data_IF_403804692150
#
_entry.id   IF_403804692150
#
_cell.length_a   1.000
_cell.length_b   1.000
_cell.length_c   1.000
_cell.angle_alpha   90.00
_cell.angle_beta   90.00
_cell.angle_gamma   90.00
#
_symmetry.space_group_name_H-M   'P 1'
#
loop_
_entity.id
_entity.type
_entity.pdbx_description
1 polymer ?
#
# COMPACT_ATOMS: atom_id res chain seq x y z
N UNK A 1 -25.12 -10.41 20.20
CA UNK A 1 -24.23 -10.51 19.32
C UNK A 1 -23.02 -9.74 19.80
N UNK A 2 -21.52 -9.78 19.87
CA UNK A 2 -20.55 -8.61 20.27
C UNK A 2 -20.67 -8.03 18.64
N UNK A 3 -20.81 -7.26 18.47
CA UNK A 3 -19.83 -6.15 16.84
C UNK A 3 -18.56 -5.55 17.06
N UNK A 4 -17.93 -6.07 16.95
CA UNK A 4 -16.80 -5.52 17.20
C UNK A 4 -16.83 -3.80 16.34
N UNK A 5 -16.29 -2.89 17.19
CA UNK A 5 -16.61 -1.49 16.65
C UNK A 5 -15.62 -1.33 15.61
N UNK A 6 -16.01 -0.26 15.10
CA UNK A 6 -15.20 -0.07 13.46
C UNK A 6 -14.70 1.53 13.57
N UNK A 7 -13.82 2.09 12.74
CA UNK A 7 -13.27 3.24 12.72
C UNK A 7 -13.20 3.76 11.02
N UNK A 8 -13.72 4.65 10.81
CA UNK A 8 -12.88 5.71 8.95
C UNK A 8 -11.92 5.74 8.82
N UNK A 9 -11.05 5.45 7.86
CA UNK A 9 -9.25 5.72 7.28
C UNK A 9 -9.64 6.06 5.97
N UNK A 10 -9.12 7.38 6.51
CA UNK A 10 -8.84 7.94 5.16
C UNK A 10 -8.10 7.69 3.98
N UNK A 11 -8.75 7.53 2.75
CA UNK A 11 -7.66 7.01 1.83
C UNK A 11 -6.62 7.98 0.84
N UNK A 12 -5.72 7.68 0.82
CA UNK A 12 -4.64 8.74 -0.06
C UNK A 12 -4.89 9.23 -1.44
N UNK A 13 -5.76 8.20 -1.98
CA UNK A 13 -6.47 8.00 -3.55
C UNK A 13 -7.74 9.11 -3.06
N UNK A 14 -8.34 9.41 -2.17
CA UNK A 14 -9.66 9.88 -2.02
C UNK A 14 -10.45 9.32 -3.34
N UNK A 15 -10.19 7.75 -3.26
CA UNK A 15 -11.05 7.02 -4.31
C UNK A 15 -11.31 7.59 -5.53
N UNK A 16 -10.59 7.93 -5.97
CA UNK A 16 -10.46 8.89 -7.37
C UNK A 16 -9.75 8.41 -8.71
N UNK A 17 -9.08 7.59 -8.29
CA UNK A 17 -8.02 6.43 -9.21
C UNK A 17 -9.10 5.24 -9.39
N UNK A 18 -9.58 4.96 -8.24
CA UNK A 18 -10.09 3.58 -8.78
C UNK A 18 -11.78 3.24 -9.87
N UNK A 19 -12.09 2.44 -10.56
CA UNK A 19 -12.75 2.86 -11.97
C UNK A 19 -13.94 2.93 -11.63
N UNK A 20 -15.16 2.66 -12.37
CA UNK A 20 -16.64 3.16 -12.40
C UNK A 20 -16.80 1.54 -12.14
N UNK A 21 -17.27 1.06 -10.60
CA UNK A 21 -18.21 -0.11 -10.10
C UNK A 21 -17.24 -0.80 -9.19
N UNK A 22 -16.10 -0.61 -9.02
CA UNK A 22 -15.10 -0.32 -7.65
C UNK A 22 -15.64 -0.16 -6.85
N UNK A 23 -15.79 -1.06 -5.50
CA UNK A 23 -17.00 -0.43 -3.79
C UNK A 23 -16.16 1.09 -3.69
N UNK A 24 -14.72 1.11 -3.67
CA UNK A 24 -14.19 2.21 -3.42
C UNK A 24 -13.85 3.71 -4.60
N UNK A 25 -14.89 3.70 -5.52
CA UNK A 25 -14.84 4.30 -6.68
C UNK A 25 -15.83 5.54 -5.66
N UNK A 26 -15.04 6.92 -5.68
CA UNK A 26 -15.50 8.43 -5.05
C UNK A 26 -15.64 8.34 -3.81
N UNK A 27 -14.64 7.19 -3.12
CA UNK A 27 -14.87 6.61 -2.19
C UNK A 27 -14.20 7.68 -0.93
N UNK A 28 -14.11 8.80 0.55
CA UNK A 28 -12.59 9.03 0.68
C UNK A 28 -12.13 8.56 1.68
N UNK A 29 -13.29 7.70 2.10
CA UNK A 29 -12.93 6.58 3.57
C UNK A 29 -13.13 5.78 2.94
N UNK A 30 -12.81 4.72 3.99
CA UNK A 30 -12.98 3.31 3.80
C UNK A 30 -13.09 2.93 5.51
N UNK A 31 -14.04 1.91 5.68
CA UNK A 31 -14.80 1.29 7.17
C UNK A 31 -13.39 -0.09 7.58
N UNK A 32 -13.30 0.21 9.00
CA UNK A 32 -12.86 -1.14 9.40
C UNK A 32 -13.54 -1.15 10.28
N UNK A 33 -12.97 -2.33 11.14
CA UNK A 33 -13.33 -3.05 12.09
C UNK A 33 -11.89 -3.17 12.70
N UNK A 34 -12.29 -2.56 14.23
CA UNK A 34 -10.99 -2.46 15.26
C UNK A 34 -10.36 -4.27 15.21
N UNK A 35 -8.74 -4.20 15.56
CA UNK A 35 -8.58 -5.90 15.31
C UNK A 35 -8.75 -6.32 17.24
N UNK A 36 -9.55 -7.05 17.41
CA UNK A 36 -9.96 -8.38 18.11
C UNK A 36 -8.36 -9.14 18.31
N UNK A 37 -8.09 -9.91 19.37
CA UNK A 37 -7.58 -11.07 19.67
C UNK A 37 -7.94 -11.77 18.29
N UNK A 38 -8.75 -12.25 17.61
CA UNK A 38 -8.95 -13.07 16.17
C UNK A 38 -8.08 -12.34 15.53
N UNK A 39 -7.86 -11.43 15.14
CA UNK A 39 -7.45 -10.91 13.92
C UNK A 39 -5.80 -10.95 14.52
N UNK A 40 -4.92 -11.07 15.60
CA UNK A 40 -3.96 -11.04 16.18
C UNK A 40 -3.77 -12.43 15.96
N UNK A 41 -4.75 -13.39 16.37
CA UNK A 41 -4.04 -14.87 16.40
C UNK A 41 -3.99 -14.85 14.70
N UNK A 42 -4.56 -14.32 13.87
CA UNK A 42 -3.97 -14.78 12.29
C UNK A 42 -2.46 -14.21 12.26
N UNK A 43 -2.20 -12.97 12.67
CA UNK A 43 -1.08 -12.44 12.30
C UNK A 43 -0.05 -13.13 13.34
N UNK A 44 -0.17 -13.68 14.00
CA UNK A 44 1.14 -14.40 14.68
C UNK A 44 1.10 -16.17 14.30
N UNK A 45 0.38 -16.31 13.45
CA UNK A 45 -0.07 -17.97 12.81
C UNK A 45 1.45 -18.06 11.94
N UNK A 46 1.87 -19.37 12.86
CA UNK A 46 2.80 -19.35 12.02
C UNK A 46 2.71 -20.06 10.86
N UNK A 47 1.64 -20.87 9.90
CA UNK A 47 1.88 -21.50 9.12
C UNK A 47 1.59 -20.04 7.91
N UNK A 48 0.65 -18.69 8.55
CA UNK A 48 0.35 -17.98 7.56
C UNK A 48 1.99 -17.21 7.05
N UNK A 49 2.58 -16.80 8.62
CA UNK A 49 3.88 -15.97 8.08
C UNK A 49 4.49 -16.81 7.33
N UNK A 50 4.77 -18.01 7.42
CA UNK A 50 5.58 -18.74 6.53
C UNK A 50 5.31 -18.74 5.43
N UNK A 51 3.85 -18.66 4.92
CA UNK A 51 3.38 -18.51 3.41
C UNK A 51 3.53 -17.25 3.37
N UNK A 52 3.88 -16.16 4.00
CA UNK A 52 3.68 -14.50 3.87
C UNK A 52 2.65 -14.33 3.72
N UNK A 53 1.25 -14.61 4.23
CA UNK A 53 -0.30 -14.32 3.95
C UNK A 53 -0.92 -13.78 5.05
N UNK A 54 -0.34 -13.61 6.09
CA UNK A 54 -0.99 -13.71 7.54
C UNK A 54 -1.44 -11.92 7.18
N UNK A 55 -0.66 -11.14 6.96
CA UNK A 55 -1.07 -9.61 6.72
C UNK A 55 -2.37 -9.64 5.61
N UNK A 56 -2.49 -10.02 4.55
CA UNK A 56 -3.26 -10.20 3.76
C UNK A 56 -4.72 -10.67 4.29
N UNK A 57 -4.36 -12.00 4.99
CA UNK A 57 -5.77 -12.30 5.73
C UNK A 57 -6.85 -11.43 6.71
N UNK A 58 -5.39 -10.99 8.09
CA UNK A 58 -6.15 -10.02 8.78
C UNK A 58 -6.51 -8.89 7.99
N UNK A 59 -6.01 -8.23 7.28
CA UNK A 59 -6.68 -6.80 6.44
C UNK A 59 -8.05 -7.03 5.62
N UNK A 60 -8.09 -8.45 5.20
CA UNK A 60 -9.58 -9.04 4.20
C UNK A 60 -10.75 -9.10 5.72
N UNK A 61 -10.15 -9.89 6.84
CA UNK A 61 -11.24 -10.01 7.81
C UNK A 61 -11.19 -8.81 8.81
N UNK A 62 -10.53 -7.12 8.93
CA UNK A 62 -10.89 -6.30 9.20
C UNK A 62 -11.63 -5.35 8.14
N UNK A 63 -11.14 -5.21 6.90
CA UNK A 63 -12.42 -4.88 6.17
C UNK A 63 -13.98 -5.00 6.45
N UNK A 64 -14.80 -4.37 6.27
CA UNK A 64 -16.19 -4.34 6.63
C UNK A 64 -17.00 -4.50 5.03
N UNK A 65 -16.58 -3.83 3.91
CA UNK A 65 -16.99 -4.23 2.72
C UNK A 65 -16.53 -5.49 2.13
N UNK A 66 -16.58 -6.12 1.99
CA UNK A 66 -16.29 -7.93 1.59
C UNK A 66 -16.51 -7.80 0.62
N UNK A 67 -16.82 -6.96 -0.63
CA UNK A 67 -16.57 -6.44 -2.36
C UNK A 67 -15.44 -6.35 -2.33
N UNK A 68 -14.80 -5.22 -1.38
CA UNK A 68 -12.97 -5.12 -1.66
C UNK A 68 -12.29 -5.83 -1.62
N UNK A 69 -11.03 -6.42 -2.71
CA UNK A 69 -10.29 -7.59 -2.74
C UNK A 69 -9.13 -6.56 -2.47
N UNK A 70 -8.18 -7.18 -1.91
CA UNK A 70 -6.94 -6.54 -1.72
C UNK A 70 -6.28 -6.70 -2.64
N UNK A 71 -6.20 -7.77 -3.52
CA UNK A 71 -5.10 -7.24 -4.76
C UNK A 71 -5.94 -6.27 -5.67
N UNK A 72 -6.83 -5.38 -5.75
CA UNK A 72 -7.57 -4.62 -6.42
C UNK A 72 -7.19 -3.07 -5.60
N UNK A 73 -6.72 -3.45 -4.37
CA UNK A 73 -6.40 -1.91 -3.46
C UNK A 73 -5.37 -1.45 -4.32
N UNK A 74 -4.87 -0.19 -4.48
CA UNK A 74 -4.41 1.09 -4.42
C UNK A 74 -2.90 0.50 -3.21
N UNK A 75 -1.81 0.39 -3.42
CA UNK A 75 -0.83 0.10 -2.13
C UNK A 75 -0.89 1.23 -1.42
N UNK A 76 -0.96 2.66 -1.92
CA UNK A 76 -0.95 3.90 -0.89
C UNK A 76 -2.51 3.68 -0.34
N UNK A 77 -3.28 3.15 -0.75
CA UNK A 77 -4.69 3.13 0.63
C UNK A 77 -4.58 1.71 1.10
N UNK A 78 -3.74 0.58 0.98
CA UNK A 78 -3.41 -0.47 1.33
C UNK A 78 -2.66 -0.46 2.73
N UNK A 79 -1.39 1.11 2.30
CA UNK A 79 -0.59 0.73 3.45
C UNK A 79 -1.43 1.81 4.27
N UNK A 80 -2.20 2.70 3.84
CA UNK A 80 -3.38 3.89 4.87
C UNK A 80 -3.89 2.62 5.70
N UNK A 81 -4.36 1.62 5.42
CA UNK A 81 -5.31 0.87 6.13
C UNK A 81 -4.43 0.06 7.07
N UNK A 82 -3.22 -0.53 6.37
CA UNK A 82 -2.52 -1.10 7.67
C UNK A 82 -1.79 -0.14 8.74
N UNK A 83 -1.61 1.27 8.75
CA UNK A 83 -0.83 2.11 9.99
C UNK A 83 -1.99 2.18 10.07
N UNK A 84 -3.74 2.78 10.18
CA UNK A 84 -4.31 2.92 10.89
C UNK A 84 -4.73 1.72 11.92
N UNK A 85 -5.05 0.45 11.38
CA UNK A 85 -5.11 -1.06 11.63
C UNK A 85 -4.00 -1.17 13.08
N UNK A 86 -2.48 -0.37 12.39
CA UNK A 86 -1.77 -0.84 13.59
C UNK A 86 -1.56 0.44 14.66
N UNK A 87 -2.40 1.52 14.59
CA UNK A 87 -2.63 2.42 15.64
C UNK A 87 -3.49 2.08 15.99
N UNK A 88 -4.41 1.74 15.97
CA UNK A 88 -5.69 1.60 16.59
C UNK A 88 -5.69 0.45 17.67
N UNK A 89 -4.76 -0.55 17.58
CA UNK A 89 -4.54 -1.59 18.08
C UNK A 89 -3.35 -1.58 18.83
N UNK A 90 -2.01 -1.06 18.81
CA UNK A 90 -1.22 -0.50 19.44
C UNK A 90 -0.66 0.19 19.96
N UNK A 91 -1.45 1.52 19.60
CA UNK A 91 -0.83 2.83 19.67
C UNK A 91 -0.04 3.59 18.44
N UNK A 92 -0.04 4.69 18.15
CA UNK A 92 0.74 5.41 17.55
C UNK A 92 2.05 5.59 17.50
N UNK A 93 3.06 5.23 18.44
CA UNK A 93 4.57 5.19 18.91
C UNK A 93 5.16 3.88 18.17
N UNK A 94 5.70 3.92 17.12
CA UNK A 94 6.05 2.79 16.44
C UNK A 94 8.36 3.43 16.11
N UNK A 95 8.86 2.27 17.07
CA UNK A 95 10.38 2.33 17.40
C UNK A 95 10.32 1.17 16.05
N UNK A 96 11.82 1.92 15.54
CA UNK A 96 12.35 0.86 14.48
C UNK A 96 13.89 0.83 14.80
N UNK A 97 14.62 -0.03 14.16
CA UNK A 97 15.67 -0.12 14.32
C UNK A 97 16.64 -0.41 13.07
N UNK A 98 17.49 0.32 12.28
CA UNK A 98 17.36 0.48 11.18
C UNK A 98 18.99 0.71 11.11
N UNK A 99 19.60 -0.80 10.60
CA UNK A 99 21.61 -1.16 10.10
C UNK A 99 21.88 0.01 8.75
N UNK A 100 22.34 0.86 9.55
CA UNK A 100 23.04 1.97 7.90
C UNK A 100 24.09 0.56 6.65
N UNK A 101 23.45 1.12 5.61
CA UNK A 101 23.71 0.34 4.30
C UNK A 101 25.21 0.31 4.26
N UNK A 102 25.73 1.66 4.73
CA UNK A 102 27.31 1.68 4.69
C UNK A 102 28.04 1.29 5.65
N UNK A 103 28.39 1.58 6.74
CA UNK A 103 28.95 1.27 8.07
C UNK A 103 28.52 0.05 8.91
N UNK A 104 26.64 -0.48 8.55
CA UNK A 104 26.65 -1.52 9.23
C UNK A 104 26.05 -1.15 10.80
N UNK A 105 25.89 0.35 11.18
CA UNK A 105 25.78 0.87 12.60
C UNK A 105 24.21 0.48 12.42
N UNK A 106 23.68 0.17 13.96
CA UNK A 106 22.51 0.27 14.13
C UNK A 106 21.96 1.53 14.68
N UNK A 107 20.76 1.94 14.38
CA UNK A 107 20.40 3.16 14.57
C UNK A 107 18.69 2.89 15.05
N UNK A 108 18.50 3.16 16.31
CA UNK A 108 16.91 3.52 16.56
C UNK A 108 16.13 4.50 16.53
N UNK A 109 15.40 4.59 16.00
CA UNK A 109 14.23 5.72 15.60
C UNK A 109 12.89 5.40 15.82
N UNK A 110 12.41 6.78 16.70
CA UNK A 110 10.93 6.78 17.28
C UNK A 110 10.37 7.52 16.48
N UNK A 111 8.91 7.17 16.05
CA UNK A 111 8.09 7.57 14.76
C UNK A 111 6.54 7.59 15.84
N UNK A 112 5.89 9.12 15.77
CA UNK A 112 4.20 8.83 15.35
C UNK A 112 3.60 8.46 14.16
N UNK A 113 3.03 7.58 14.58
CA UNK A 113 2.37 6.79 13.21
C UNK A 113 0.62 8.25 12.80
N UNK A 114 0.80 8.97 13.54
CA UNK A 114 -0.27 9.69 14.12
C UNK A 114 0.26 11.11 13.40
N UNK A 115 1.15 11.59 13.58
CA UNK A 115 1.82 12.65 13.26
C UNK A 115 2.47 12.73 11.76
N UNK A 116 1.81 12.03 10.54
CA UNK A 116 2.03 12.27 9.18
C UNK A 116 0.96 12.63 8.90
N UNK A 117 1.58 13.60 8.03
CA UNK A 117 1.15 14.14 6.81
C UNK A 117 0.37 13.25 5.45
N UNK A 118 -1.12 13.48 5.65
CA UNK A 118 -1.30 12.66 4.31
C UNK A 118 -0.91 13.19 3.20
N UNK A 119 -0.34 12.67 2.25
CA UNK A 119 -0.15 13.52 0.70
C UNK A 119 -1.27 12.91 -0.04
N UNK A 120 -1.72 13.57 -0.30
CA UNK A 120 -2.76 13.06 -1.75
C UNK A 120 -2.60 12.96 -2.82
N UNK A 121 -2.34 12.60 -3.39
CA UNK A 121 -1.85 12.44 -4.82
C UNK A 121 -2.67 13.76 -5.67
N UNK A 122 -3.46 14.19 -5.57
CA UNK A 122 -4.17 15.40 -6.30
C UNK A 122 -3.24 16.48 -5.74
N UNK A 123 -2.88 16.64 -4.59
CA UNK A 123 -2.42 17.94 -3.79
C UNK A 123 -0.76 18.53 -4.50
N UNK A 124 -0.37 17.47 -4.90
CA UNK A 124 0.98 17.48 -5.46
C UNK A 124 0.96 17.79 -6.83
N UNK A 125 0.88 19.17 -7.35
CA UNK A 125 0.58 19.87 -8.33
C UNK A 125 2.08 19.84 -9.47
N UNK A 126 2.36 18.37 -9.95
CA UNK A 126 3.07 18.07 -10.99
C UNK A 126 2.81 18.51 -12.33
N UNK A 127 3.87 19.56 -12.49
CA UNK A 127 3.36 20.16 -13.76
C UNK A 127 3.92 18.86 -14.93
N UNK A 128 5.16 18.55 -14.60
CA UNK A 128 5.48 17.47 -15.47
C UNK A 128 4.94 16.14 -15.54
N UNK A 129 3.61 16.11 -14.81
CA UNK A 129 3.13 14.54 -14.70
C UNK A 129 1.77 15.13 -15.38
N UNK A 130 0.95 14.28 -16.18
CA UNK A 130 -0.11 14.06 -16.86
C UNK A 130 -0.49 12.83 -17.33
N UNK A 131 -2.14 13.29 -16.94
CA UNK A 131 -2.90 12.22 -17.66
C UNK A 131 -3.46 11.64 -18.72
N UNK A 132 -3.03 10.22 -18.83
CA UNK A 132 -3.68 9.73 -20.01
C UNK A 132 -5.08 9.86 -20.50
N UNK A 133 -5.44 9.49 -21.98
CA UNK A 133 -6.63 9.09 -21.85
C UNK A 133 -7.08 7.65 -21.63
N UNK A 134 -6.14 6.86 -21.24
CA UNK A 134 -5.85 5.28 -20.33
C UNK A 134 -6.25 5.45 -19.20
N UNK A 135 -6.32 6.51 -18.49
CA UNK A 135 -6.66 7.16 -17.36
C UNK A 135 -5.26 6.26 -16.47
N UNK A 136 -4.30 5.91 -17.23
CA UNK A 136 -2.55 6.48 -16.58
C UNK A 136 -2.13 7.82 -16.82
N UNK A 137 -0.85 7.66 -16.09
CA UNK A 137 -0.24 9.06 -15.70
C UNK A 137 1.23 8.86 -16.68
N UNK A 138 1.23 9.77 -17.55
CA UNK A 138 2.28 10.10 -18.58
C UNK A 138 3.39 11.51 -17.67
N UNK A 139 4.42 10.95 -18.13
CA UNK A 139 6.01 11.96 -17.75
C UNK A 139 6.64 11.97 -18.43
N UNK A 140 7.71 13.01 -19.30
CA UNK A 140 8.42 13.03 -20.17
C UNK A 140 9.73 13.25 -19.16
N UNK A 141 10.52 12.10 -19.30
CA UNK A 141 12.03 11.88 -18.67
C UNK A 141 12.78 13.37 -19.26
N UNK A 142 13.29 14.18 -18.44
CA UNK A 142 14.21 15.67 -18.74
C UNK A 142 15.27 15.29 -19.04
N UNK A 143 16.45 14.15 -19.12
CA UNK A 143 17.34 14.23 -20.11
C UNK A 143 17.34 13.23 -21.70
N UNK A 144 16.35 12.41 -22.36
CA UNK A 144 15.96 11.82 -23.56
C UNK A 144 15.13 12.47 -23.87
N UNK A 145 14.19 13.25 -23.06
CA UNK A 145 12.99 13.51 -23.66
C UNK A 145 11.26 12.27 -24.10
N UNK A 146 12.44 11.10 -23.81
CA UNK A 146 11.38 9.78 -23.93
C UNK A 146 9.88 10.45 -23.00
N UNK A 147 8.67 10.37 -23.39
CA UNK A 147 7.27 10.18 -22.77
C UNK A 147 7.16 8.36 -22.04
N UNK A 148 7.18 8.60 -20.55
CA UNK A 148 6.84 7.30 -20.33
C UNK A 148 5.57 7.17 -19.68
N UNK A 149 4.64 6.50 -19.71
CA UNK A 149 3.20 6.03 -19.47
C UNK A 149 3.13 4.95 -18.36
N UNK A 150 2.66 5.15 -17.20
CA UNK A 150 2.55 4.31 -16.24
C UNK A 150 1.68 4.35 -15.20
N UNK A 151 1.33 3.57 -14.60
CA UNK A 151 0.30 3.06 -13.87
C UNK A 151 0.54 3.49 -12.38
N UNK A 152 -0.49 3.29 -11.24
CA UNK A 152 -0.16 2.76 -10.28
C UNK A 152 -0.11 1.70 -10.16
N UNK A 153 0.74 1.14 -8.36
CA UNK A 153 1.07 -0.08 -8.37
C UNK A 153 -0.53 -0.61 -7.21
N UNK A 154 -0.94 -1.75 -7.68
CA UNK A 154 -2.04 -2.05 -6.80
C UNK A 154 -1.51 -3.64 -6.08
N UNK A 155 -2.12 -3.97 -4.83
CA UNK A 155 -1.81 -4.74 -4.08
C UNK A 155 -1.92 -6.17 -5.39
N UNK A 156 -2.35 -6.55 -5.53
CA UNK A 156 -1.69 -8.02 -6.78
C UNK A 156 -0.18 -7.66 -7.45
N UNK A 157 0.20 -6.38 -8.10
CA UNK A 157 1.65 -6.03 -8.06
C UNK A 157 2.50 -6.45 -6.66
N UNK A 158 2.23 -5.71 -5.71
CA UNK A 158 2.92 -5.93 -4.81
C UNK A 158 3.07 -7.58 -4.27
N UNK A 159 2.35 -8.06 -4.72
CA UNK A 159 2.03 -9.97 -4.46
C UNK A 159 3.16 -10.51 -5.57
N UNK A 160 2.98 -9.96 -6.56
CA UNK A 160 3.64 -10.48 -7.79
C UNK A 160 5.00 -10.38 -7.36
N UNK A 161 5.76 -8.82 -7.04
CA UNK A 161 7.17 -8.41 -6.47
C UNK A 161 7.57 -9.58 -5.47
N UNK A 162 7.10 -9.35 -4.62
CA UNK A 162 7.23 -10.10 -2.75
C UNK A 162 7.32 -12.12 -3.79
N UNK A 163 6.46 -12.33 -4.34
CA UNK A 163 7.00 -13.52 -5.27
C UNK A 163 8.20 -13.88 -5.32
N UNK A 164 8.21 -12.74 -6.60
CA UNK A 164 9.29 -12.53 -7.36
C UNK A 164 11.04 -13.21 -6.86
N UNK A 165 10.68 -11.91 -5.67
CA UNK A 165 11.63 -11.80 -4.40
C UNK A 165 11.97 -12.93 -3.91
N UNK A 166 11.46 -13.66 -3.16
CA UNK A 166 11.49 -15.22 -2.84
C UNK A 166 12.16 -15.59 -3.85
N UNK A 167 11.83 -15.88 -4.73
CA UNK A 167 12.49 -16.53 -6.30
C UNK A 167 13.97 -16.19 -6.25
N UNK A 168 14.15 -14.71 -6.54
CA UNK A 168 15.37 -13.95 -6.86
C UNK A 168 16.46 -14.18 -5.75
N UNK A 169 16.97 -14.51 -4.54
CA UNK A 169 17.06 -14.91 -2.94
C UNK A 169 17.26 -13.78 -2.67
N UNK A 170 15.81 -12.64 -2.75
CA UNK A 170 15.72 -11.32 -2.08
C UNK A 170 16.34 -10.24 -3.06
N UNK A 171 16.41 -10.29 -4.36
CA UNK A 171 17.22 -9.10 -5.23
C UNK A 171 16.10 -8.89 -6.67
N UNK A 172 15.16 -8.31 -6.70
CA UNK A 172 14.69 -7.96 -7.81
C UNK A 172 15.23 -6.84 -8.59
N UNK A 173 15.80 -7.14 -10.10
CA UNK A 173 16.24 -6.61 -10.38
C UNK A 173 15.15 -5.15 -11.06
N UNK A 174 15.61 -4.06 -11.41
CA UNK A 174 15.29 -2.51 -11.30
C UNK A 174 14.25 -2.34 -12.23
N UNK A 175 15.22 -3.01 -13.47
CA UNK A 175 13.82 -3.48 -14.71
C UNK A 175 12.78 -4.17 -14.76
N UNK A 176 12.83 -5.34 -13.82
CA UNK A 176 11.41 -6.33 -13.62
C UNK A 176 10.35 -5.19 -12.48
N UNK A 177 11.28 -4.95 -11.74
CA UNK A 177 10.62 -3.37 -10.89
C UNK A 177 9.46 -2.65 -11.76
N UNK A 178 10.09 -2.13 -12.92
CA UNK A 178 9.83 -1.25 -13.46
C UNK A 178 8.99 -1.86 -14.61
N UNK A 179 9.34 -2.83 -15.08
CA UNK A 179 8.17 -3.52 -15.95
C UNK A 179 6.79 -3.83 -15.37
N UNK A 180 6.47 -3.40 -14.18
CA UNK A 180 5.19 -3.86 -13.39
C UNK A 180 4.29 -2.62 -13.75
N UNK A 181 4.85 -1.18 -13.44
CA UNK A 181 4.05 -0.57 -13.78
C UNK A 181 4.35 0.58 -14.58
N UNK A 182 5.33 0.57 -15.05
CA UNK A 182 5.60 0.98 -16.91
C UNK A 182 4.81 0.20 -17.64
N UNK A 183 4.12 1.34 -18.94
CA UNK A 183 2.84 0.20 -20.04
C UNK A 183 3.58 0.95 -21.47
N UNK A 184 4.01 2.28 -21.73
CA UNK A 184 4.56 2.44 -22.46
C UNK A 184 5.84 3.29 -22.88
N UNK A 185 6.73 3.43 -23.65
CA UNK A 185 7.96 4.18 -23.22
C UNK A 185 8.53 4.94 -24.94
N UNK A 186 8.32 6.05 -25.14
CA UNK A 186 7.80 6.07 -27.05
C UNK A 186 9.02 8.02 -27.04
#
# INVERSE_FOLDING_TARGET
HFVAPTELVELPSKGLLYPEGHPLHNQEEIEIKLMTAKEEDILVNKSLLKKGVALDRMLQAIIVNKRIKLDDLLVSDKNAIIIAARVSAYGADYKASVNCPSCGLASNYEFDLEDKELKYLYEHNREDVRTAESGNFLVTLPKTNVEVEFRLLLGRDEKRLLESNKKNKGVIPLTQQFKTFIVSAN
#
